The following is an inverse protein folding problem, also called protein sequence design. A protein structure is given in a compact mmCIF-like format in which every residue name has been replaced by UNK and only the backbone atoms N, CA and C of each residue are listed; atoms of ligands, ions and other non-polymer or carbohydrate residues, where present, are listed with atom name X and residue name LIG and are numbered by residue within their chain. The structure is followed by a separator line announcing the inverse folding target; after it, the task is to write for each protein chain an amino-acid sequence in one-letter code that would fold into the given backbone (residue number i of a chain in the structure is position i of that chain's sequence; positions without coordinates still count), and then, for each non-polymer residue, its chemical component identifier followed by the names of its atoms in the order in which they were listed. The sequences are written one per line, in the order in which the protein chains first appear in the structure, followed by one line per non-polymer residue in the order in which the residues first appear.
data_IF_698383100819
#
_entry.id   IF_698383100819
#
_cell.length_a   1.000
_cell.length_b   1.000
_cell.length_c   1.000
_cell.angle_alpha   90.00
_cell.angle_beta   90.00
_cell.angle_gamma   90.00
#
_symmetry.space_group_name_H-M   'P 1'
#
loop_
_entity.id
_entity.type
_entity.pdbx_description
1 polymer ?
#
# COMPACT_ATOMS: atom_id res chain seq x y z
N UNK A 1 46.31 6.29 52.24
CA UNK A 1 46.95 5.99 50.66
C UNK A 1 46.62 5.00 50.37
N UNK A 2 46.25 5.03 48.81
CA UNK A 2 45.60 3.38 47.98
C UNK A 2 44.31 2.76 48.79
N UNK A 3 43.23 3.56 47.51
CA UNK A 3 42.24 3.13 46.89
C UNK A 3 41.83 2.12 46.79
N UNK A 4 40.78 1.31 46.75
CA UNK A 4 40.05 0.11 46.06
C UNK A 4 38.63 0.29 45.75
N UNK A 5 38.28 1.03 44.23
CA UNK A 5 36.78 1.34 43.98
C UNK A 5 36.59 -0.03 43.83
N UNK A 6 34.94 -0.86 44.59
CA UNK A 6 34.45 -1.74 43.71
C UNK A 6 33.18 -0.57 42.98
N UNK A 7 33.64 -0.56 41.74
CA UNK A 7 32.38 -0.21 40.88
C UNK A 7 30.89 -1.63 40.53
N UNK A 8 30.23 -1.07 41.28
CA UNK A 8 28.94 -2.31 41.05
C UNK A 8 28.10 -1.75 40.07
N UNK A 9 28.05 -2.34 38.95
CA UNK A 9 27.32 -2.14 37.89
C UNK A 9 25.95 -2.17 37.94
N UNK A 10 25.25 -1.09 37.91
CA UNK A 10 23.72 -0.59 37.65
C UNK A 10 23.00 -0.81 36.58
N UNK A 11 22.84 -1.57 35.55
CA UNK A 11 22.15 -2.39 34.67
C UNK A 11 21.08 -0.87 33.94
N UNK A 12 22.13 -0.31 32.71
CA UNK A 12 20.89 0.86 32.22
C UNK A 12 20.42 -0.62 31.39
N UNK A 13 19.15 -0.66 31.18
CA UNK A 13 18.17 -1.21 30.54
C UNK A 13 18.35 -0.14 29.12
N UNK A 14 19.20 -0.78 28.13
CA UNK A 14 19.09 -0.64 26.44
C UNK A 14 17.88 -1.09 26.01
N UNK A 15 16.66 -0.27 25.90
CA UNK A 15 15.39 -0.28 25.05
C UNK A 15 15.95 -0.57 23.53
N UNK A 16 15.68 -1.38 23.41
CA UNK A 16 15.92 -2.16 21.96
C UNK A 16 14.83 -1.26 20.73
N UNK A 17 15.51 -0.03 20.34
CA UNK A 17 14.47 0.01 18.89
C UNK A 17 14.83 -0.86 17.95
N UNK A 18 13.67 -1.91 18.08
CA UNK A 18 13.73 -2.56 17.01
C UNK A 18 12.99 -1.94 16.13
N UNK A 19 14.25 -1.52 15.45
CA UNK A 19 12.97 -0.48 13.86
C UNK A 19 13.11 -1.84 13.18
N UNK A 20 11.83 -2.30 13.05
CA UNK A 20 11.23 -3.36 11.99
C UNK A 20 10.74 -2.66 11.13
N UNK A 21 12.40 -2.47 9.99
CA UNK A 21 12.08 -2.54 8.59
C UNK A 21 10.92 -3.32 8.05
N UNK A 22 9.86 -2.95 8.03
CA UNK A 22 8.64 -3.46 7.10
C UNK A 22 9.26 -3.48 5.48
N UNK A 23 9.62 -4.08 5.12
CA UNK A 23 10.35 -4.67 4.09
C UNK A 23 8.93 -4.28 3.21
N UNK A 24 8.55 -3.02 2.25
CA UNK A 24 7.61 -3.15 1.24
C UNK A 24 7.76 -4.96 0.54
N UNK A 25 6.27 -5.78 0.62
CA UNK A 25 6.66 -6.47 -0.39
C UNK A 25 6.77 -6.11 -1.76
N UNK A 26 7.83 -6.68 -2.57
CA UNK A 26 8.38 -6.06 -3.91
C UNK A 26 7.80 -7.41 -4.87
N UNK A 27 6.75 -6.96 -5.28
CA UNK A 27 5.63 -7.87 -6.71
C UNK A 27 6.86 -7.69 -8.18
N UNK A 28 7.35 -9.00 -8.54
CA UNK A 28 7.86 -9.03 -9.95
C UNK A 28 6.69 -8.46 -10.84
N UNK A 29 5.96 -7.23 -10.72
CA UNK A 29 4.42 -7.47 -11.44
C UNK A 29 4.58 -6.30 -12.33
N UNK A 30 3.43 -6.40 -13.27
CA UNK A 30 3.40 -4.80 -14.28
C UNK A 30 3.27 -3.59 -13.36
N UNK A 31 4.30 -2.66 -13.56
CA UNK A 31 4.06 -1.51 -13.29
C UNK A 31 3.46 -0.50 -13.83
N UNK A 32 2.31 0.37 -13.43
CA UNK A 32 1.83 1.60 -13.95
C UNK A 32 2.25 2.71 -13.22
N UNK A 33 1.87 4.06 -13.61
CA UNK A 33 1.97 5.33 -13.25
C UNK A 33 0.96 6.21 -13.75
N UNK A 34 0.81 6.83 -13.01
CA UNK A 34 -0.27 7.68 -13.33
C UNK A 34 -0.54 8.87 -14.61
N UNK A 35 -1.05 9.51 -15.19
CA UNK A 35 -0.72 10.59 -16.44
C UNK A 35 0.50 11.56 -15.29
N UNK A 36 -0.32 12.39 -14.23
CA UNK A 36 0.67 13.44 -13.70
C UNK A 36 1.59 12.56 -13.13
N UNK A 37 1.96 11.29 -12.94
CA UNK A 37 3.29 10.79 -12.30
C UNK A 37 3.04 10.73 -11.00
N UNK A 38 1.35 11.05 -10.08
CA UNK A 38 1.51 11.11 -8.57
C UNK A 38 1.32 9.34 -8.06
N UNK A 39 0.79 8.44 -9.07
CA UNK A 39 0.33 7.24 -8.60
C UNK A 39 1.37 6.32 -9.54
N UNK A 40 2.02 5.30 -8.32
CA UNK A 40 2.36 4.74 -9.33
C UNK A 40 1.48 3.00 -8.43
N UNK A 41 1.41 1.98 -9.39
CA UNK A 41 0.28 0.83 -9.21
C UNK A 41 1.96 -0.24 -9.61
N UNK A 42 2.01 -1.15 -9.17
CA UNK A 42 2.41 -2.56 -9.22
C UNK A 42 1.51 -3.76 -8.94
N UNK A 43 1.28 -4.56 -9.83
CA UNK A 43 0.12 -5.96 -9.67
C UNK A 43 1.25 -6.84 -10.13
N UNK A 44 0.94 -7.77 -9.23
CA UNK A 44 1.78 -9.38 -9.83
C UNK A 44 0.59 -9.83 -10.39
N UNK A 45 0.76 -10.95 -10.11
CA UNK A 45 -0.37 -12.14 -11.09
C UNK A 45 -1.48 -12.30 -10.23
N UNK A 46 -2.62 -11.27 -10.52
CA UNK A 46 -4.15 -11.10 -10.47
C UNK A 46 -4.73 -12.87 -9.93
N UNK A 47 -5.49 -12.74 -9.09
CA UNK A 47 -6.27 -13.96 -9.17
C UNK A 47 -4.78 -15.60 -8.31
N UNK A 48 -3.86 -15.08 -8.13
CA UNK A 48 -2.81 -16.43 -7.99
C UNK A 48 -3.06 -16.68 -6.54
N UNK A 49 -3.05 -17.76 -5.79
CA UNK A 49 -3.05 -18.40 -3.83
C UNK A 49 -2.23 -17.44 -3.35
N UNK A 50 -1.21 -16.46 -3.91
CA UNK A 50 -0.71 -15.48 -3.38
C UNK A 50 -1.16 -13.94 -3.34
N UNK A 51 -1.56 -13.22 -2.50
CA UNK A 51 -2.36 -12.33 -1.48
C UNK A 51 -0.90 -11.50 -1.02
N UNK A 52 -1.30 -10.23 -0.96
CA UNK A 52 -1.85 -9.28 -1.91
C UNK A 52 -1.35 -9.58 -3.32
N UNK A 53 -2.33 -8.85 -4.21
CA UNK A 53 -2.15 -9.15 -5.95
C UNK A 53 -1.48 -8.34 -6.16
N UNK A 54 -0.77 -6.96 -5.25
CA UNK A 54 -0.32 -6.00 -5.82
C UNK A 54 -0.04 -4.79 -4.58
N UNK A 55 1.03 -3.40 -5.03
CA UNK A 55 0.88 -2.29 -3.91
C UNK A 55 0.87 -1.23 -4.77
N UNK A 56 0.10 -0.55 -4.27
CA UNK A 56 0.59 1.58 -5.02
C UNK A 56 1.56 2.59 -3.96
N UNK A 57 1.43 3.36 -4.50
CA UNK A 57 2.57 4.04 -3.90
C UNK A 57 2.31 5.62 -4.66
N UNK A 58 1.91 6.42 -3.89
CA UNK A 58 1.70 8.49 -4.25
C UNK A 58 2.54 8.61 -4.09
N UNK A 59 2.75 10.23 -4.57
CA UNK A 59 4.07 10.71 -3.91
C UNK A 59 4.11 11.33 -3.14
N UNK A 60 2.89 11.39 -2.25
CA UNK A 60 2.54 12.47 -0.92
C UNK A 60 3.35 11.05 -0.07
N UNK A 61 3.85 9.99 -0.10
CA UNK A 61 4.07 9.32 1.22
C UNK A 61 3.00 8.04 1.18
N UNK A 62 1.67 8.10 0.81
CA UNK A 62 0.24 7.53 0.83
C UNK A 62 0.77 5.81 0.19
N UNK A 63 0.69 4.70 0.55
CA UNK A 63 1.13 3.79 0.01
C UNK A 63 0.18 2.39 0.81
N UNK A 64 0.09 1.03 -0.27
CA UNK A 64 -1.17 0.57 -0.11
C UNK A 64 -0.78 -0.93 -0.06
N UNK A 65 -1.65 -1.92 0.05
CA UNK A 65 -1.81 -2.90 -0.72
C UNK A 65 -3.23 -3.27 -1.46
N UNK A 66 -2.89 -3.73 -2.91
CA UNK A 66 -4.12 -4.54 -3.21
C UNK A 66 -4.59 -5.84 -3.45
N UNK A 67 -6.12 -6.23 -2.91
CA UNK A 67 -6.13 -8.08 -3.07
C UNK A 67 -7.19 -7.78 -4.30
N UNK A 68 -7.37 -9.16 -4.79
CA UNK A 68 -8.21 -9.17 -5.75
C UNK A 68 -9.37 -9.40 -4.93
N UNK A 69 -10.93 -9.15 -5.52
CA UNK A 69 -12.49 -9.18 -5.10
C UNK A 69 -13.02 -10.64 -5.54
N UNK A 70 -12.62 -10.42 -6.85
CA UNK A 70 -13.09 -11.17 -7.75
C UNK A 70 -12.40 -12.09 -8.81
N UNK A 71 -12.32 -13.44 -8.85
CA UNK A 71 -11.25 -14.15 -10.13
C UNK A 71 -12.10 -14.70 -11.08
N UNK A 72 -12.97 -14.88 -10.78
CA UNK A 72 -14.23 -15.40 -11.87
C UNK A 72 -14.61 -14.30 -12.96
N UNK A 73 -14.41 -13.04 -12.18
CA UNK A 73 -14.94 -11.80 -13.09
C UNK A 73 -13.47 -11.12 -13.82
N UNK A 74 -12.50 -11.34 -13.40
CA UNK A 74 -11.23 -11.25 -14.16
C UNK A 74 -11.61 -11.06 -16.35
N UNK A 75 -12.27 -11.40 -16.29
CA UNK A 75 -12.32 -11.84 -17.78
C UNK A 75 -13.49 -10.32 -18.59
N UNK A 76 -12.33 -9.84 -19.41
CA UNK A 76 -12.62 -8.30 -19.93
C UNK A 76 -11.70 -7.07 -19.81
N UNK A 77 -12.58 -5.94 -20.15
CA UNK A 77 -11.38 -4.79 -20.20
C UNK A 77 -11.69 -3.80 -18.57
N UNK A 78 -12.05 -5.06 -17.27
CA UNK A 78 -12.02 -4.67 -16.00
C UNK A 78 -11.45 -5.49 -14.93
N UNK A 79 -10.54 -5.47 -14.25
CA UNK A 79 -10.56 -5.81 -12.69
C UNK A 79 -10.85 -5.09 -11.73
N UNK A 80 -10.91 -5.89 -10.94
CA UNK A 80 -11.52 -5.22 -9.42
C UNK A 80 -10.69 -5.59 -8.20
N UNK A 81 -9.87 -4.81 -7.65
CA UNK A 81 -9.81 -4.68 -6.26
C UNK A 81 -9.94 -4.38 -4.76
N UNK A 82 -9.68 -4.98 -3.54
CA UNK A 82 -9.69 -4.16 -2.38
C UNK A 82 -8.43 -3.54 -2.34
N UNK A 83 -8.46 -2.32 -1.85
CA UNK A 83 -7.25 -1.85 -1.65
C UNK A 83 -7.13 -1.37 -0.29
N UNK A 84 -6.05 -1.13 0.52
CA UNK A 84 -5.99 -0.90 1.98
C UNK A 84 -4.85 0.02 1.87
N UNK A 85 -4.43 1.13 3.01
CA UNK A 85 -3.79 2.30 2.60
C UNK A 85 -2.93 1.22 3.96
N UNK A 86 -1.37 1.45 4.32
CA UNK A 86 -0.56 0.96 4.44
C UNK A 86 0.21 1.69 5.05
N UNK A 87 0.57 3.16 4.95
CA UNK A 87 1.08 4.28 5.12
C UNK A 87 0.85 5.45 5.03
N UNK A 88 1.02 6.85 5.71
CA UNK A 88 0.39 7.93 5.59
C UNK A 88 -0.18 8.41 7.36
N UNK A 89 -0.60 9.19 7.09
CA UNK A 89 -1.24 10.22 8.18
C UNK A 89 -2.48 9.39 8.38
N UNK A 90 -2.97 9.89 7.61
CA UNK A 90 -4.58 8.58 6.81
C UNK A 90 -4.68 7.52 6.22
N UNK A 91 -5.42 6.65 6.96
CA UNK A 91 -5.27 5.58 6.43
C UNK A 91 -6.64 4.67 5.69
N UNK A 92 -7.15 4.62 4.37
CA UNK A 92 -8.28 4.51 3.76
C UNK A 92 -8.38 3.10 3.46
N UNK A 93 -9.39 2.31 3.09
CA UNK A 93 -9.81 1.42 2.15
C UNK A 93 -10.85 1.41 1.76
N UNK A 94 -11.02 0.44 0.75
CA UNK A 94 -12.06 0.26 -0.29
C UNK A 94 -12.12 -0.61 -1.61
N UNK A 95 -12.86 0.07 -2.67
CA UNK A 95 -12.66 -1.00 -3.86
C UNK A 95 -11.92 0.35 -4.99
N UNK A 96 -11.06 -0.44 -5.32
CA UNK A 96 -10.50 -0.29 -6.85
C UNK A 96 -10.97 -0.88 -7.94
N UNK A 97 -11.44 -0.03 -8.94
CA UNK A 97 -11.83 -0.76 -10.07
C UNK A 97 -10.86 -0.52 -10.69
N UNK A 98 -9.74 -1.22 -12.08
CA UNK A 98 -9.44 -0.22 -13.02
C UNK A 98 -10.28 -1.25 -14.39
N UNK A 99 -10.48 -0.42 -15.43
CA UNK A 99 -10.25 0.52 -16.75
C UNK A 99 -9.41 -0.30 -17.94
N UNK A 100 -9.78 -1.10 -18.57
CA UNK A 100 -8.45 -0.94 -19.76
C UNK A 100 -9.10 -1.32 -21.01
N UNK A 101 -9.31 0.04 -21.65
CA UNK A 101 -9.86 0.58 -22.90
C UNK A 101 -9.09 0.99 -24.01
N UNK A 102 -9.53 2.08 -24.55
CA UNK A 102 -8.96 3.02 -25.55
C UNK A 102 -7.27 4.06 -24.50
N UNK A 103 -7.84 4.44 -22.74
CA UNK A 103 -7.25 4.65 -21.99
C UNK A 103 -7.33 3.66 -21.02
N UNK A 104 -6.61 3.55 -19.91
CA UNK A 104 -6.29 2.81 -19.08
C UNK A 104 -6.93 3.83 -17.78
N UNK A 105 -7.90 3.37 -16.74
CA UNK A 105 -8.09 4.51 -15.97
C UNK A 105 -8.70 4.11 -14.27
N UNK A 106 -8.42 3.87 -13.32
CA UNK A 106 -8.51 3.63 -12.25
C UNK A 106 -9.40 4.31 -11.45
N UNK A 107 -10.54 3.67 -10.78
CA UNK A 107 -11.53 4.06 -9.62
C UNK A 107 -11.46 4.08 -8.52
N UNK A 108 -11.05 5.05 -7.75
CA UNK A 108 -11.10 4.29 -6.41
C UNK A 108 -12.15 4.88 -5.46
N UNK A 109 -12.47 4.21 -4.91
CA UNK A 109 -14.28 4.55 -4.20
C UNK A 109 -13.78 3.84 -2.36
N UNK A 110 -13.55 4.92 -2.03
CA UNK A 110 -13.40 4.90 -0.44
C UNK A 110 -14.13 4.25 0.49
N UNK A 111 -14.35 3.08 1.09
CA UNK A 111 -15.18 2.93 1.65
C UNK A 111 -15.23 3.00 3.31
N UNK A 112 -13.85 3.07 3.69
CA UNK A 112 -13.95 3.00 5.36
C UNK A 112 -12.60 3.61 5.83
N UNK A 113 -12.05 3.79 7.48
CA UNK A 113 -10.68 4.28 7.55
C UNK A 113 -10.48 2.86 8.18
N UNK A 114 -9.21 2.09 7.83
CA UNK A 114 -8.08 1.23 8.81
C UNK A 114 -8.15 2.12 10.22
N UNK A 115 -8.61 1.09 11.13
CA UNK A 115 -8.42 0.98 12.44
C UNK A 115 -7.54 1.07 13.43
N UNK A 116 -7.84 2.53 13.58
CA UNK A 116 -6.33 3.99 14.59
C UNK A 116 -5.72 4.64 13.85
N UNK A 117 -6.75 4.80 12.57
CA UNK A 117 -6.49 5.35 11.56
C UNK A 117 -7.40 6.30 10.82
N UNK A 118 -7.31 7.97 11.05
CA UNK A 118 -8.40 8.73 10.43
C UNK A 118 -8.67 8.11 8.48
N UNK A 119 -9.20 8.69 8.50
CA UNK A 119 -9.73 8.57 6.90
C UNK A 119 -11.10 9.99 6.17
N UNK A 120 -10.53 10.90 5.49
CA UNK A 120 -11.02 12.41 5.35
C UNK A 120 -11.75 12.13 4.13
N UNK A 121 -11.57 10.89 3.60
CA UNK A 121 -11.85 10.45 1.98
C UNK A 121 -13.28 9.31 1.98
N UNK A 122 -13.66 8.97 2.97
CA UNK A 122 -15.08 7.68 3.60
C UNK A 122 -16.45 8.43 2.34
N UNK A 123 -16.47 7.68 1.73
CA UNK A 123 -17.55 8.04 0.89
C UNK A 123 -17.22 8.64 -0.63
N UNK A 124 -16.06 9.36 -0.51
CA UNK A 124 -15.60 10.14 -1.76
C UNK A 124 -14.92 8.52 -2.88
N UNK A 125 -15.27 9.43 -4.40
CA UNK A 125 -14.82 8.82 -5.55
C UNK A 125 -13.67 9.38 -6.20
N UNK A 126 -12.81 9.05 -6.78
CA UNK A 126 -11.66 9.37 -7.61
C UNK A 126 -11.42 8.85 -8.55
N UNK A 127 -11.03 9.52 -9.54
CA UNK A 127 -10.79 8.52 -10.94
C UNK A 127 -9.18 9.40 -11.23
N UNK A 128 -8.74 8.38 -11.64
CA UNK A 128 -7.24 8.50 -12.23
C UNK A 128 -6.90 7.54 -13.25
N UNK A 129 -6.35 8.54 -14.13
CA UNK A 129 -5.27 8.01 -15.84
C UNK A 129 -4.35 7.70 -15.60
N UNK A 130 -4.28 6.60 -16.10
CA UNK A 130 -3.20 5.70 -15.98
C UNK A 130 -2.24 5.61 -17.21
N UNK A 131 -0.99 5.77 -17.83
CA UNK A 131 -0.06 5.79 -18.71
C UNK A 131 -0.05 4.32 -18.77
N UNK A 132 -0.80 4.09 -20.64
CA UNK A 132 -1.30 2.76 -21.22
C UNK A 132 0.36 2.32 -20.87
N UNK A 133 0.37 0.32 -20.07
CA UNK A 133 1.45 0.35 -19.88
C UNK A 133 2.32 -0.88 -21.14
N UNK A 134 3.78 0.56 -21.29
CA UNK A 134 4.60 -0.17 -22.53
C UNK A 134 5.49 -1.06 -21.84
#
# INVERSE_FOLDING_TARGET
MFTTSTLKFTTKLIFGLIFILIASPSFAGLRQTSKDGNLTIQTGDHCSTKQPSGSYKFKNGKAGTLTPIDCDLAGGDYFYDKFIDTKGKERCYGRLSTFWGYKTITIWEFQGAVSGYPCSQVGSKIEIEMNNGQ
#
